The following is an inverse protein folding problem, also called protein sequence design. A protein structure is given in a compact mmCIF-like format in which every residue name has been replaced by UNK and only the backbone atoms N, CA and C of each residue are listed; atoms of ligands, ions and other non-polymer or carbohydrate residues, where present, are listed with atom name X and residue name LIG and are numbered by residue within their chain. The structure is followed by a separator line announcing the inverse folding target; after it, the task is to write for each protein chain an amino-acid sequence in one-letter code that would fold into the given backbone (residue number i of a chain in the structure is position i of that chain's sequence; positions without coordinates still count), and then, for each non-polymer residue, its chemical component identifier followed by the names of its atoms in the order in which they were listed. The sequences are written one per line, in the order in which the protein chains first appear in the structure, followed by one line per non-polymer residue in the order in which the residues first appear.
data_IF_801795741371
#
_entry.id   IF_801795741371
#
_cell.length_a   1.000
_cell.length_b   1.000
_cell.length_c   1.000
_cell.angle_alpha   90.00
_cell.angle_beta   90.00
_cell.angle_gamma   90.00
#
_symmetry.space_group_name_H-M   'P 1'
#
loop_
_entity.id
_entity.type
_entity.pdbx_description
1 polymer ?
#
# COMPACT_ATOMS: atom_id res chain seq x y z
N UNK A 1 27.13 19.56 54.46
CA UNK A 1 26.00 18.32 54.63
C UNK A 1 25.23 19.15 54.08
N UNK A 2 24.85 18.60 52.42
CA UNK A 2 23.51 18.28 52.00
C UNK A 2 23.66 17.82 50.48
N UNK A 3 23.89 16.52 50.60
CA UNK A 3 24.32 15.92 49.36
C UNK A 3 23.46 16.08 47.72
N UNK A 4 23.75 16.21 46.97
CA UNK A 4 22.51 15.84 45.86
C UNK A 4 21.75 14.09 45.51
N UNK A 5 20.88 13.75 44.89
CA UNK A 5 20.34 12.81 44.21
C UNK A 5 19.30 13.30 43.57
N UNK A 6 19.22 13.84 42.69
CA UNK A 6 18.86 13.51 41.75
C UNK A 6 19.09 12.60 40.49
N UNK A 7 18.18 11.72 40.62
CA UNK A 7 18.18 10.87 39.82
C UNK A 7 17.53 10.76 38.58
N UNK A 8 18.55 10.99 37.52
CA UNK A 8 18.13 10.98 36.14
C UNK A 8 17.50 9.72 35.41
N UNK A 9 15.76 9.99 34.83
CA UNK A 9 15.23 9.21 34.63
C UNK A 9 15.82 9.66 32.99
N UNK A 10 17.09 8.74 32.74
CA UNK A 10 16.96 8.59 30.80
C UNK A 10 15.45 7.53 30.09
N UNK A 11 14.18 8.32 30.56
CA UNK A 11 13.57 7.75 29.15
C UNK A 11 14.24 7.54 27.84
N UNK A 12 14.54 6.20 27.56
CA UNK A 12 14.73 5.93 26.12
C UNK A 12 13.79 5.97 25.53
N UNK A 13 13.60 7.16 24.83
CA UNK A 13 12.18 7.06 24.13
C UNK A 13 13.02 6.21 22.42
N UNK A 14 12.04 5.24 22.79
CA UNK A 14 12.65 4.35 21.41
C UNK A 14 12.03 5.07 20.61
N UNK A 15 12.33 6.14 19.53
CA UNK A 15 11.75 6.21 18.18
C UNK A 15 11.44 5.05 17.82
N UNK A 16 10.06 4.73 17.51
CA UNK A 16 9.26 4.17 16.60
C UNK A 16 9.24 4.74 15.38
N UNK A 17 9.82 4.29 14.35
CA UNK A 17 9.89 4.66 12.68
C UNK A 17 8.55 4.05 12.10
N UNK A 18 7.98 5.51 11.74
CA UNK A 18 6.72 5.53 10.96
C UNK A 18 6.17 4.09 10.49
N UNK A 19 5.02 3.73 10.69
CA UNK A 19 4.94 2.51 10.09
C UNK A 19 4.67 3.09 8.22
N UNK A 20 4.89 2.22 6.80
CA UNK A 20 4.63 2.73 6.33
C UNK A 20 4.21 1.47 5.45
N UNK A 21 3.29 0.73 5.16
CA UNK A 21 2.92 -0.15 3.96
C UNK A 21 4.29 -1.16 4.14
N UNK A 22 4.22 -1.94 3.12
CA UNK A 22 5.60 -1.95 3.00
C UNK A 22 6.88 -0.99 3.02
N UNK A 23 7.68 -0.71 4.16
CA UNK A 23 8.71 0.20 4.14
C UNK A 23 8.96 0.41 2.41
N UNK A 24 9.06 1.57 2.27
CA UNK A 24 9.22 2.13 0.65
C UNK A 24 10.31 1.28 -0.16
N UNK A 25 11.27 1.07 0.77
CA UNK A 25 12.71 -0.03 0.18
C UNK A 25 12.30 -1.80 0.03
N UNK A 26 11.39 -1.87 0.57
CA UNK A 26 10.55 -3.49 0.33
C UNK A 26 9.90 -3.43 -0.78
N UNK A 27 9.03 -2.35 -1.03
CA UNK A 27 8.43 -2.51 -2.52
C UNK A 27 9.59 -2.16 -3.58
N UNK A 28 10.12 -1.39 -3.02
CA UNK A 28 11.36 -1.44 -4.49
C UNK A 28 12.23 -2.34 -5.01
N UNK A 29 12.69 -3.18 -3.36
CA UNK A 29 13.06 -4.73 -3.74
C UNK A 29 12.39 -5.19 -4.44
N UNK A 30 11.23 -5.78 -3.77
CA UNK A 30 10.57 -7.19 -4.30
C UNK A 30 10.02 -6.81 -5.64
N UNK A 31 10.38 -5.51 -6.65
CA UNK A 31 10.34 -4.90 -8.16
C UNK A 31 11.65 -5.33 -8.40
N UNK A 32 12.35 -5.14 -7.85
CA UNK A 32 13.82 -5.83 -8.33
C UNK A 32 14.24 -7.14 -8.30
N UNK A 33 13.78 -7.27 -7.64
CA UNK A 33 13.78 -8.96 -7.19
C UNK A 33 13.10 -10.02 -8.17
N UNK A 34 11.74 -9.27 -8.74
CA UNK A 34 10.93 -9.93 -10.01
C UNK A 34 11.80 -10.11 -10.90
N UNK A 35 12.21 -8.77 -11.25
CA UNK A 35 12.95 -8.91 -12.88
C UNK A 35 14.03 -9.22 -13.08
N UNK A 36 14.66 -9.76 -11.64
CA UNK A 36 15.98 -10.68 -11.65
C UNK A 36 15.79 -11.99 -11.80
N UNK A 37 14.43 -12.31 -10.96
CA UNK A 37 13.76 -13.45 -11.07
C UNK A 37 13.18 -13.86 -12.49
N UNK A 38 12.82 -13.24 -13.44
CA UNK A 38 12.71 -13.08 -14.73
C UNK A 38 13.86 -13.67 -15.68
N UNK A 39 14.58 -12.54 -15.58
CA UNK A 39 15.72 -12.69 -16.07
C UNK A 39 16.84 -14.05 -16.12
N UNK A 40 16.50 -14.68 -14.63
CA UNK A 40 16.79 -15.91 -14.66
C UNK A 40 15.99 -17.32 -14.91
N UNK A 41 14.70 -16.41 -14.96
CA UNK A 41 13.67 -17.51 -16.16
C UNK A 41 13.16 -17.48 -17.04
N UNK A 42 13.65 -17.27 -18.07
CA UNK A 42 13.28 -16.44 -19.31
C UNK A 42 12.13 -17.26 -20.06
N UNK A 43 12.32 -18.70 -19.64
CA UNK A 43 12.01 -19.78 -20.29
C UNK A 43 10.11 -19.94 -19.47
N UNK A 44 10.26 -19.77 -18.60
CA UNK A 44 8.72 -19.48 -18.14
C UNK A 44 8.29 -18.69 -17.44
N UNK A 45 8.32 -17.14 -18.13
CA UNK A 45 7.83 -15.71 -18.02
C UNK A 45 8.51 -15.50 -19.21
N UNK A 46 7.43 -14.31 -19.31
CA UNK A 46 7.67 -13.04 -20.39
C UNK A 46 8.72 -12.87 -20.50
N UNK A 47 10.01 -12.95 -19.89
CA UNK A 47 11.09 -11.99 -19.71
C UNK A 47 12.07 -11.22 -21.22
N UNK A 48 11.98 -11.92 -22.11
CA UNK A 48 12.27 -11.59 -23.44
C UNK A 48 11.14 -10.99 -24.28
N UNK A 49 10.09 -10.98 -23.74
CA UNK A 49 8.70 -9.87 -24.62
C UNK A 49 8.92 -8.71 -24.17
N UNK A 50 9.14 -8.94 -22.76
CA UNK A 50 9.25 -7.23 -21.44
C UNK A 50 10.69 -7.02 -22.20
N UNK A 51 11.80 -7.37 -22.18
CA UNK A 51 12.61 -7.04 -22.51
C UNK A 51 13.34 -6.48 -23.91
N UNK A 52 12.11 -6.90 -24.92
CA UNK A 52 12.16 -6.08 -26.31
C UNK A 52 11.37 -4.65 -26.10
N UNK A 53 10.37 -4.81 -24.97
CA UNK A 53 9.49 -3.24 -25.01
C UNK A 53 10.72 -2.60 -23.96
N UNK A 54 11.48 -2.86 -23.44
CA UNK A 54 12.19 -2.23 -22.57
C UNK A 54 13.13 -1.52 -23.13
N UNK A 55 14.03 -2.10 -24.13
CA UNK A 55 15.24 -2.12 -25.02
C UNK A 55 14.63 -0.80 -26.48
N UNK A 56 13.51 -1.46 -26.66
CA UNK A 56 12.71 -0.24 -27.39
C UNK A 56 12.56 1.11 -26.66
N UNK A 57 12.19 1.50 -25.34
CA UNK A 57 12.04 2.34 -24.75
C UNK A 57 13.53 3.09 -24.16
N UNK A 58 14.30 2.45 -24.49
CA UNK A 58 15.96 3.24 -24.25
C UNK A 58 16.51 2.61 -22.84
N UNK A 59 15.99 1.95 -22.39
CA UNK A 59 16.69 1.26 -21.27
C UNK A 59 17.40 -0.05 -21.06
N UNK A 60 17.98 -0.07 -20.80
CA UNK A 60 18.92 -1.82 -19.80
C UNK A 60 17.43 -2.29 -19.35
N UNK A 61 17.39 -3.83 -18.97
CA UNK A 61 16.87 -4.17 -17.91
C UNK A 61 17.01 -3.91 -16.45
N UNK A 62 18.14 -3.64 -15.85
CA UNK A 62 19.01 -2.81 -14.90
C UNK A 62 17.79 -1.33 -14.61
N UNK A 63 18.04 -0.83 -15.63
CA UNK A 63 17.94 0.82 -15.59
C UNK A 63 16.20 0.50 -15.33
N UNK A 64 15.67 -0.31 -16.37
CA UNK A 64 13.80 -0.56 -16.03
C UNK A 64 14.03 -0.98 -14.80
N UNK A 65 14.08 -2.13 -13.73
CA UNK A 65 14.45 -2.69 -12.59
C UNK A 65 14.02 -1.64 -11.59
N UNK A 66 14.99 -0.36 -11.97
CA UNK A 66 15.50 0.58 -10.90
C UNK A 66 14.00 1.47 -11.01
N UNK A 67 13.67 1.92 -12.54
CA UNK A 67 12.75 2.95 -12.46
C UNK A 67 11.27 2.19 -12.12
N UNK A 68 11.00 0.68 -12.06
CA UNK A 68 9.70 0.48 -11.57
C UNK A 68 9.58 0.27 -10.34
N UNK A 69 10.89 -0.30 -9.59
CA UNK A 69 10.88 -0.17 -8.46
C UNK A 69 11.00 1.14 -7.47
N UNK A 70 11.32 2.53 -8.22
CA UNK A 70 11.20 3.69 -7.37
C UNK A 70 9.89 4.51 -7.76
N UNK A 71 9.62 3.90 -8.78
CA UNK A 71 7.48 4.00 -8.57
C UNK A 71 7.26 3.36 -7.70
N UNK A 72 7.25 2.25 -7.57
CA UNK A 72 6.84 1.67 -6.37
C UNK A 72 6.82 1.68 -4.69
N UNK A 73 7.99 2.30 -4.89
CA UNK A 73 8.54 3.37 -3.63
C UNK A 73 8.11 4.73 -3.41
N UNK A 74 7.60 4.92 -4.44
CA UNK A 74 7.12 7.00 -4.79
C UNK A 74 5.64 6.87 -4.46
N UNK A 75 5.19 5.82 -4.03
CA UNK A 75 3.34 6.39 -4.49
C UNK A 75 2.97 6.38 -2.69
N UNK A 76 3.75 5.79 -1.78
CA UNK A 76 3.88 6.03 0.04
C UNK A 76 4.21 7.80 -0.30
N UNK A 77 4.69 8.42 -0.86
CA UNK A 77 5.30 10.06 -0.78
C UNK A 77 4.30 10.81 -1.81
N UNK A 78 3.11 10.30 -2.36
CA UNK A 78 1.91 11.01 -2.67
C UNK A 78 1.67 12.02 -2.13
N UNK A 79 1.06 12.56 -2.55
CA UNK A 79 0.51 13.89 -2.17
C UNK A 79 -0.59 14.42 -2.71
N UNK A 80 -1.17 13.26 -2.80
CA UNK A 80 -2.50 13.61 -3.72
C UNK A 80 -3.83 13.35 -3.05
N UNK A 81 -3.84 13.32 -1.64
CA UNK A 81 -4.60 13.27 -0.07
C UNK A 81 -4.71 14.01 0.50
N UNK A 82 -5.74 15.01 0.86
CA UNK A 82 -6.07 16.21 2.01
C UNK A 82 -7.34 15.53 2.44
N UNK A 83 -7.11 15.84 3.94
CA UNK A 83 -8.17 15.97 4.55
C UNK A 83 -8.28 17.43 5.41
N UNK A 84 -9.65 17.97 5.70
CA UNK A 84 -9.81 19.14 6.14
C UNK A 84 -10.53 18.93 7.23
N UNK A 85 -9.96 20.05 8.68
CA UNK A 85 -10.41 19.81 9.48
C UNK A 85 -11.42 20.66 9.75
N UNK A 86 -12.60 19.53 11.00
CA UNK A 86 -13.73 19.86 10.75
C UNK A 86 -13.90 21.25 11.66
N UNK A 87 -12.84 21.73 12.33
CA UNK A 87 -12.82 23.38 13.21
C UNK A 87 -12.78 24.38 12.10
N UNK A 88 -11.37 24.50 11.63
CA UNK A 88 -11.33 25.02 10.87
C UNK A 88 -11.08 25.15 9.34
N UNK A 89 -11.45 23.95 8.77
CA UNK A 89 -11.54 24.24 7.05
C UNK A 89 -10.30 23.76 6.38
N UNK A 90 -9.64 23.95 7.56
CA UNK A 90 -7.92 23.72 6.67
C UNK A 90 -7.84 22.31 6.35
N UNK A 91 -6.87 22.31 4.78
CA UNK A 91 -7.08 20.88 4.42
C UNK A 91 -5.62 20.64 4.42
N UNK A 92 -5.41 19.37 4.65
CA UNK A 92 -3.62 19.75 4.84
C UNK A 92 -3.40 17.90 4.18
N UNK A 93 -1.92 17.45 4.14
CA UNK A 93 -1.74 16.48 3.01
C UNK A 93 -1.49 15.47 4.24
N UNK A 94 -1.25 15.60 5.40
CA UNK A 94 -0.38 14.83 6.47
C UNK A 94 -0.78 16.09 8.04
N UNK A 95 -1.06 14.97 9.07
CA UNK A 95 -1.46 15.99 10.50
C UNK A 95 -0.01 16.33 10.65
N UNK A 96 -0.02 17.95 11.40
CA UNK A 96 0.58 18.63 11.88
C UNK A 96 1.77 17.94 13.16
N UNK A 97 1.21 17.16 13.70
CA UNK A 97 2.11 16.73 14.44
C UNK A 97 3.18 15.61 14.11
N UNK A 98 4.38 15.69 13.19
CA UNK A 98 5.09 14.99 12.73
C UNK A 98 6.04 14.42 13.70
N UNK A 99 5.10 13.70 15.01
CA UNK A 99 5.87 13.33 16.61
C UNK A 99 5.20 12.31 17.06
N UNK A 100 5.18 11.12 16.37
CA UNK A 100 4.69 9.88 16.58
C UNK A 100 3.52 9.33 15.89
N UNK A 101 2.92 9.40 15.30
CA UNK A 101 1.77 8.72 14.22
C UNK A 101 2.76 7.39 12.93
N UNK A 102 2.29 6.71 13.09
CA UNK A 102 2.52 5.49 12.00
C UNK A 102 1.72 6.12 10.41
N UNK A 103 1.09 7.03 10.15
CA UNK A 103 0.39 7.31 9.51
C UNK A 103 1.09 8.58 9.02
N UNK A 104 1.99 9.00 8.14
CA UNK A 104 2.78 10.09 7.80
C UNK A 104 2.59 10.91 7.08
N UNK A 105 1.72 10.16 5.86
CA UNK A 105 0.79 10.72 4.94
C UNK A 105 -1.04 10.24 4.81
N UNK A 106 -1.91 10.97 4.68
CA UNK A 106 -3.12 10.54 4.27
C UNK A 106 -3.32 9.53 2.89
N UNK A 107 -2.98 9.55 2.05
CA UNK A 107 -2.63 8.85 1.34
C UNK A 107 -2.65 7.45 1.44
N UNK A 108 -1.86 7.46 3.06
CA UNK A 108 -1.60 5.65 3.45
C UNK A 108 -3.33 4.96 3.75
N UNK A 109 -4.33 5.75 3.48
CA UNK A 109 -5.30 5.20 3.34
C UNK A 109 -6.13 4.36 2.83
N UNK A 110 -5.62 4.83 1.55
CA UNK A 110 -5.68 4.15 0.30
C UNK A 110 -5.02 2.43 0.11
N UNK A 111 -4.40 2.31 1.14
CA UNK A 111 -3.19 1.28 1.10
C UNK A 111 -3.64 -0.13 1.43
N UNK A 112 -5.15 0.22 1.80
CA UNK A 112 -5.76 -1.76 2.65
C UNK A 112 -6.87 -1.89 1.97
N UNK A 113 -6.77 -3.25 1.85
CA UNK A 113 -8.06 -3.84 0.92
C UNK A 113 -8.30 -5.16 1.99
N UNK A 114 -9.90 -4.97 2.73
CA UNK A 114 -9.93 -4.78 3.99
C UNK A 114 -11.00 -6.62 3.62
N UNK A 115 -9.73 -7.87 3.96
CA UNK A 115 -10.35 -9.00 3.83
C UNK A 115 -10.89 -9.89 5.44
N UNK A 116 -11.55 -8.88 6.33
CA UNK A 116 -12.53 -9.14 7.52
C UNK A 116 -13.87 -9.21 7.14
N UNK A 117 -14.32 -8.59 5.93
CA UNK A 117 -15.25 -8.38 6.09
C UNK A 117 -15.51 -8.44 4.15
N UNK A 118 -16.72 -8.93 4.01
CA UNK A 118 -16.99 -8.15 2.42
C UNK A 118 -17.24 -7.03 1.73
N UNK A 119 -18.00 -7.19 0.96
CA UNK A 119 -18.64 -6.15 -0.08
C UNK A 119 -18.48 -4.90 0.48
N UNK A 120 -18.12 -3.46 0.38
CA UNK A 120 -18.24 -2.32 0.82
C UNK A 120 -19.57 -1.29 0.35
N UNK A 121 -19.42 -0.23 0.88
CA UNK A 121 -20.51 0.82 0.31
C UNK A 121 -20.04 1.23 -0.96
N UNK A 122 -19.25 1.20 -1.57
CA UNK A 122 -19.28 1.74 -2.65
C UNK A 122 -19.69 0.63 -4.31
N UNK A 123 -20.12 -0.79 -3.42
CA UNK A 123 -20.27 -1.92 -4.26
C UNK A 123 -18.64 -2.66 -4.65
N UNK A 124 -17.75 -2.53 -3.97
CA UNK A 124 -16.57 -3.15 -3.90
C UNK A 124 -16.88 -4.90 -3.80
N UNK A 125 -16.12 -5.79 -4.60
CA UNK A 125 -16.27 -6.84 -3.44
C UNK A 125 -15.55 -6.74 -2.01
N UNK A 126 -14.64 -6.18 -1.93
CA UNK A 126 -13.95 -6.15 -0.38
C UNK A 126 -13.25 -4.28 -0.10
N UNK A 127 -13.92 -3.88 0.51
CA UNK A 127 -13.35 -2.38 1.36
C UNK A 127 -11.87 -2.12 1.37
N UNK A 128 -12.09 -0.89 1.07
CA UNK A 128 -10.30 -0.05 1.87
C UNK A 128 -10.23 0.00 3.55
N UNK A 129 -9.68 0.76 4.14
CA UNK A 129 -9.56 1.66 5.12
C UNK A 129 -11.26 2.12 5.54
N UNK A 130 -11.84 1.55 6.87
CA UNK A 130 -12.99 2.81 6.99
C UNK A 130 -12.94 2.25 9.03
N UNK A 131 -12.97 3.47 9.38
CA UNK A 131 -12.88 3.40 10.45
C UNK A 131 -13.59 2.58 11.53
N UNK A 132 -14.97 2.84 11.21
CA UNK A 132 -16.33 2.24 11.87
C UNK A 132 -16.58 0.86 11.46
N UNK A 133 -15.77 0.36 10.84
CA UNK A 133 -15.97 -0.65 9.92
C UNK A 133 -14.46 -1.63 10.54
N UNK A 134 -13.48 -1.17 11.48
CA UNK A 134 -12.17 -1.89 11.71
C UNK A 134 -12.77 -2.94 12.94
N UNK A 135 -12.36 -4.45 12.23
CA UNK A 135 -12.42 -5.54 13.24
C UNK A 135 -11.10 -5.83 13.90
N UNK A 136 -10.23 -5.20 14.02
CA UNK A 136 -9.06 -4.90 14.55
C UNK A 136 -8.62 -3.22 15.20
N UNK A 137 -8.47 -3.63 16.12
CA UNK A 137 -8.46 -2.26 16.62
C UNK A 137 -7.40 -2.00 17.28
N UNK A 138 -6.38 -1.35 16.95
CA UNK A 138 -5.08 -0.55 17.97
C UNK A 138 -5.39 0.72 18.51
N UNK A 139 -3.91 1.45 19.36
CA UNK A 139 -4.17 2.41 19.66
C UNK A 139 -3.88 3.83 18.91
N UNK A 140 -3.06 3.29 17.31
CA UNK A 140 -3.14 4.65 16.60
C UNK A 140 -4.25 4.53 15.63
N UNK A 141 -5.28 3.51 15.50
CA UNK A 141 -6.56 3.61 15.02
C UNK A 141 -7.51 4.69 15.59
N UNK A 142 -7.23 4.41 17.44
CA UNK A 142 -8.02 4.64 18.30
C UNK A 142 -7.44 6.97 18.29
N UNK A 143 -6.02 6.76 17.95
CA UNK A 143 -5.53 8.40 18.02
C UNK A 143 -6.31 8.59 16.54
N UNK A 144 -5.82 8.19 15.94
CA UNK A 144 -6.52 8.54 14.35
C UNK A 144 -8.03 9.72 14.31
N UNK A 145 -8.93 8.68 14.86
CA UNK A 145 -10.41 9.06 15.02
C UNK A 145 -10.61 9.79 16.02
N UNK A 146 -10.01 10.20 16.87
CA UNK A 146 -10.12 11.40 18.24
C UNK A 146 -9.24 12.29 17.80
N UNK A 147 -8.23 12.29 16.63
CA UNK A 147 -7.59 13.72 16.08
C UNK A 147 -8.33 13.68 15.24
N UNK A 148 -9.05 13.16 13.84
CA UNK A 148 -9.45 13.33 12.63
C UNK A 148 -10.78 13.58 12.98
N UNK A 149 -11.55 13.91 14.08
CA UNK A 149 -13.18 14.10 14.48
C UNK A 149 -13.66 14.80 13.87
N UNK A 150 -14.55 14.35 12.45
CA UNK A 150 -15.41 14.92 11.91
C UNK A 150 -14.60 15.94 10.97
N UNK A 151 -13.38 15.92 10.52
CA UNK A 151 -12.45 15.81 9.67
C UNK A 151 -13.07 14.98 8.27
N UNK A 152 -13.04 15.77 7.18
CA UNK A 152 -13.66 15.51 5.80
C UNK A 152 -12.67 15.60 4.79
N UNK A 153 -12.94 14.72 3.58
CA UNK A 153 -11.61 14.46 2.57
C UNK A 153 -11.84 15.77 1.89
N UNK A 154 -11.16 16.30 1.21
CA UNK A 154 -11.32 17.95 0.61
C UNK A 154 -11.68 17.60 -0.77
N UNK A 155 -12.81 18.39 -0.86
CA UNK A 155 -13.42 18.19 -2.57
C UNK A 155 -13.60 19.17 -3.17
N UNK A 156 -12.36 20.17 -3.10
CA UNK A 156 -12.51 21.36 -3.80
C UNK A 156 -13.26 22.73 -3.04
N UNK A 157 -13.06 23.88 -3.90
CA UNK A 157 -13.56 24.87 -3.56
C UNK A 157 -15.12 25.02 -3.59
N UNK A 158 -15.93 25.21 -2.17
CA UNK A 158 -16.93 25.47 -2.39
C UNK A 158 -17.53 23.72 -2.28
N UNK A 159 -17.11 22.76 -1.57
CA UNK A 159 -17.62 21.36 -1.33
C UNK A 159 -18.23 21.27 -0.21
N UNK A 160 -17.97 20.32 0.77
CA UNK A 160 -18.15 20.10 1.83
C UNK A 160 -17.75 20.74 2.59
N UNK A 161 -18.18 20.98 3.51
CA UNK A 161 -18.00 22.03 4.72
C UNK A 161 -17.53 21.48 6.27
N UNK A 162 -16.71 21.96 6.94
CA UNK A 162 -16.72 21.75 8.46
C UNK A 162 -17.82 21.99 9.36
N UNK A 163 -17.84 22.15 10.73
CA UNK A 163 -18.60 22.90 11.38
C UNK A 163 -18.32 24.39 11.94
N UNK A 164 -19.42 25.01 11.92
CA UNK A 164 -19.62 26.50 11.69
C UNK A 164 -19.84 26.63 9.99
N UNK A 165 -19.54 25.72 9.04
CA UNK A 165 -19.17 25.91 7.85
C UNK A 165 -18.13 27.03 6.97
N UNK A 166 -17.15 26.54 7.67
CA UNK A 166 -15.70 26.42 8.07
C UNK A 166 -14.90 25.68 6.40
N UNK A 167 -14.98 26.09 5.85
CA UNK A 167 -14.31 25.77 3.98
C UNK A 167 -12.58 26.69 3.78
N UNK A 168 -11.72 25.80 3.40
CA UNK A 168 -10.74 26.76 2.73
C UNK A 168 -10.18 25.49 1.76
N UNK A 169 -10.73 24.33 1.50
CA UNK A 169 -10.28 23.91 -0.19
C UNK A 169 -9.32 23.83 -0.61
N UNK A 170 -8.66 23.60 -0.91
CA UNK A 170 -7.92 24.02 -2.11
C UNK A 170 -6.99 22.99 -3.23
N UNK A 171 -7.04 21.89 -3.10
CA UNK A 171 -6.73 20.56 -3.85
C UNK A 171 -8.00 19.70 -4.65
N UNK A 172 -8.74 19.47 -3.90
CA UNK A 172 -10.02 18.75 -4.54
C UNK A 172 -9.46 17.20 -4.57
N UNK A 173 -9.44 16.46 -3.40
CA UNK A 173 -9.19 15.07 -3.68
C UNK A 173 -10.15 13.77 -3.80
N UNK A 174 -11.50 14.16 -3.51
CA UNK A 174 -12.72 13.70 -3.33
C UNK A 174 -12.71 13.49 -5.08
N UNK A 175 -12.49 14.94 -5.55
CA UNK A 175 -12.60 14.53 -7.44
C UNK A 175 -11.43 14.66 -8.41
N UNK A 176 -10.49 14.15 -7.67
CA UNK A 176 -9.19 13.89 -8.23
C UNK A 176 -9.08 12.64 -8.25
N UNK A 177 -8.30 12.57 -6.69
CA UNK A 177 -7.73 10.96 -6.27
C UNK A 177 -8.58 10.17 -5.75
N UNK A 178 -9.90 10.29 -4.94
CA UNK A 178 -10.58 9.35 -4.72
C UNK A 178 -11.29 8.73 -6.66
N UNK A 179 -11.76 9.89 -7.13
CA UNK A 179 -12.46 9.44 -8.05
C UNK A 179 -11.72 8.65 -9.55
N UNK A 180 -9.96 8.94 -9.40
CA UNK A 180 -8.97 8.24 -9.97
C UNK A 180 -9.29 6.14 -9.10
N UNK A 181 -9.56 6.36 -7.93
CA UNK A 181 -9.75 4.79 -6.99
C UNK A 181 -10.78 4.66 -6.93
N UNK A 182 -12.16 5.12 -7.81
CA UNK A 182 -13.42 4.67 -7.88
C UNK A 182 -13.27 3.53 -9.29
N UNK A 183 -12.84 2.60 -9.28
CA UNK A 183 -12.49 1.16 -10.47
C UNK A 183 -13.49 0.75 -10.57
N UNK A 184 -14.76 1.12 -11.28
CA UNK A 184 -15.80 0.23 -11.37
C UNK A 184 -16.91 0.22 -10.35
N UNK A 185 -16.46 1.12 -9.36
CA UNK A 185 -17.22 1.53 -7.95
C UNK A 185 -18.26 2.63 -8.23
N UNK A 186 -18.97 2.90 -7.49
CA UNK A 186 -19.33 3.98 -7.15
C UNK A 186 -19.41 5.08 -5.65
N UNK A 187 -18.92 6.26 -5.59
CA UNK A 187 -19.24 7.14 -4.42
C UNK A 187 -19.96 8.11 -4.36
N UNK A 188 -20.35 9.06 -3.37
CA UNK A 188 -20.48 10.26 -3.17
C UNK A 188 -20.05 11.31 -1.78
N UNK A 189 -20.45 12.50 -1.81
CA UNK A 189 -19.07 13.25 -1.33
C UNK A 189 -19.48 12.83 0.31
N UNK A 190 -20.93 12.92 0.76
CA UNK A 190 -21.70 12.16 1.57
C UNK A 190 -21.35 10.99 2.63
N UNK A 191 -19.95 10.42 1.54
CA UNK A 191 -20.00 9.02 2.24
C UNK A 191 -18.37 9.35 2.96
N UNK A 192 -17.98 10.96 2.35
CA UNK A 192 -16.33 11.40 3.19
C UNK A 192 -16.52 12.80 3.68
N UNK A 193 -17.96 12.23 4.19
CA UNK A 193 -18.11 14.14 4.98
C UNK A 193 -17.44 13.86 6.55
N UNK A 194 -17.43 12.89 7.05
CA UNK A 194 -17.02 12.50 8.20
C UNK A 194 -15.71 10.92 8.54
N UNK A 195 -14.71 11.63 9.37
CA UNK A 195 -13.46 9.90 8.91
C UNK A 195 -13.74 9.33 9.66
N UNK A 196 -14.60 9.31 10.89
CA UNK A 196 -15.10 8.29 11.24
C UNK A 196 -15.93 7.15 10.70
N UNK A 197 -17.04 7.56 9.94
CA UNK A 197 -17.24 6.86 9.08
C UNK A 197 -16.82 6.62 7.47
N UNK A 198 -15.75 7.27 6.76
CA UNK A 198 -15.24 7.18 5.64
C UNK A 198 -15.03 5.86 5.17
N UNK A 199 -15.54 5.43 4.11
CA UNK A 199 -14.72 3.60 3.22
C UNK A 199 -13.74 4.79 2.65
N UNK A 200 -12.93 4.83 2.57
CA UNK A 200 -11.62 4.27 1.54
C UNK A 200 -12.07 3.49 0.48
N UNK A 201 -11.79 3.53 -0.83
CA UNK A 201 -11.43 2.97 -2.08
C UNK A 201 -10.40 1.83 -1.45
N UNK A 202 -10.18 0.62 -2.00
CA UNK A 202 -9.76 -0.57 -1.63
C UNK A 202 -8.11 -0.33 -2.47
N UNK A 203 -7.25 -0.87 -1.96
CA UNK A 203 -5.81 -0.67 -3.37
C UNK A 203 -5.66 -1.22 -4.11
N UNK A 204 -6.53 -2.58 -4.35
CA UNK A 204 -6.51 -3.23 -6.24
C UNK A 204 -7.19 -2.09 -7.17
N UNK A 205 -8.15 -0.93 -6.29
CA UNK A 205 -8.90 -0.11 -6.91
C UNK A 205 -7.63 0.88 -7.35
N UNK A 206 -6.43 1.31 -6.83
CA UNK A 206 -5.49 2.20 -6.82
C UNK A 206 -4.51 1.22 -8.29
N UNK A 207 -4.25 0.14 -7.88
CA UNK A 207 -3.50 -0.59 -8.70
C UNK A 207 -3.77 -0.74 -10.02
N UNK A 208 -5.54 -1.09 -10.13
CA UNK A 208 -6.05 -0.76 -11.65
C UNK A 208 -5.91 0.91 -12.49
N UNK A 209 -6.21 1.73 -11.32
CA UNK A 209 -6.10 2.92 -12.06
C UNK A 209 -4.79 3.28 -12.64
N UNK A 210 -3.64 2.87 -12.25
CA UNK A 210 -2.45 3.05 -12.92
C UNK A 210 -1.80 1.80 -13.31
N UNK A 211 -3.13 0.96 -13.56
CA UNK A 211 -2.52 -0.29 -14.36
C UNK A 211 -3.30 0.35 -16.25
N UNK A 212 -4.10 0.93 -15.51
CA UNK A 212 -5.48 1.58 -16.89
C UNK A 212 -4.47 2.88 -17.56
N UNK A 213 -3.69 3.47 -16.70
CA UNK A 213 -2.81 4.50 -16.86
C UNK A 213 -1.73 3.43 -18.04
N UNK A 214 -1.29 2.75 -17.50
CA UNK A 214 -0.32 2.32 -18.05
C UNK A 214 -0.02 1.90 -19.38
N UNK A 215 -1.91 0.82 -19.28
CA UNK A 215 -2.13 0.46 -20.63
C UNK A 215 -2.48 1.66 -22.08
N UNK A 216 -2.68 2.86 -21.26
CA UNK A 216 -3.31 3.86 -21.99
C UNK A 216 -1.86 4.49 -22.93
N UNK A 217 -0.94 4.59 -21.69
CA UNK A 217 0.54 5.02 -22.21
C UNK A 217 1.70 4.53 -21.47
N UNK A 218 2.36 3.46 -22.09
CA UNK A 218 3.34 2.25 -21.20
C UNK A 218 4.26 3.65 -20.68
N UNK A 219 4.26 2.96 -19.80
CA UNK A 219 5.62 4.00 -19.27
C UNK A 219 6.05 2.98 -17.86
N UNK A 220 7.58 2.67 -17.97
CA UNK A 220 8.35 2.30 -16.47
C UNK A 220 7.38 2.73 -15.28
N UNK A 221 7.43 4.17 -15.11
CA UNK A 221 6.95 4.44 -14.15
C UNK A 221 5.74 4.24 -13.82
N UNK A 222 4.54 4.60 -14.46
CA UNK A 222 3.22 3.96 -14.50
C UNK A 222 2.99 2.41 -14.32
N UNK A 223 3.92 1.94 -14.55
CA UNK A 223 3.94 0.05 -14.42
C UNK A 223 4.97 0.31 -12.68
N UNK A 224 5.65 0.59 -12.34
CA UNK A 224 6.33 0.87 -10.92
C UNK A 224 4.84 1.31 -9.83
N UNK A 225 4.29 2.44 -10.30
CA UNK A 225 3.30 2.26 -8.80
C UNK A 225 2.02 1.56 -9.04
N UNK A 226 1.63 0.28 -10.33
CA UNK A 226 1.37 -0.59 -10.34
C UNK A 226 1.68 -1.71 -8.91
N UNK A 227 3.15 -1.80 -9.01
CA UNK A 227 3.72 -2.72 -7.99
C UNK A 227 3.70 -2.44 -6.91
N UNK A 228 3.13 -1.11 -6.58
CA UNK A 228 2.73 -0.66 -4.79
C UNK A 228 2.00 -1.58 -4.50
N UNK A 229 0.91 -2.17 -5.39
CA UNK A 229 0.15 -2.88 -4.71
C UNK A 229 0.71 -4.33 -4.14
N UNK A 230 1.51 -4.46 -3.61
CA UNK A 230 2.42 -5.63 -3.06
C UNK A 230 2.19 -5.73 -1.79
N UNK A 231 2.03 -4.60 -0.95
CA UNK A 231 0.98 -3.55 0.25
C UNK A 231 -0.14 -5.00 0.33
N UNK A 232 -0.56 -5.60 -0.61
CA UNK A 232 -1.58 -6.62 -0.26
C UNK A 232 -1.08 -7.68 0.18
N UNK A 233 0.60 -8.20 0.17
CA UNK A 233 1.33 -9.04 0.94
C UNK A 233 1.50 -8.73 2.10
N UNK A 234 1.35 -7.27 2.63
CA UNK A 234 1.49 -6.40 4.05
C UNK A 234 0.12 -6.82 5.03
N UNK A 235 0.29 -7.69 5.91
CA UNK A 235 -0.71 -8.40 6.71
C UNK A 235 -1.00 -7.42 7.43
N UNK A 236 -0.84 -6.16 8.31
CA UNK A 236 -1.85 -4.92 8.46
C UNK A 236 -3.10 -4.35 7.60
N UNK A 237 -2.46 -4.38 6.19
CA UNK A 237 -3.06 -3.83 5.33
C UNK A 237 -3.98 -4.61 4.60
N UNK A 238 -4.13 -6.00 4.95
CA UNK A 238 -5.36 -6.87 4.47
C UNK A 238 -6.23 -7.06 6.22
N UNK A 239 -5.98 -6.69 7.03
CA UNK A 239 -6.40 -7.08 8.35
C UNK A 239 -6.83 -5.60 8.74
N UNK A 240 -6.87 -4.12 7.97
CA UNK A 240 -6.74 -3.35 7.90
C UNK A 240 -6.61 -2.55 9.60
N UNK A 241 -5.28 -2.43 10.10
CA UNK A 241 -5.00 -1.91 11.09
C UNK A 241 -3.78 -1.30 11.03
N UNK A 242 -3.69 0.18 11.63
CA UNK A 242 -2.66 1.03 11.33
C UNK A 242 -1.52 0.47 12.89
N UNK A 243 -2.24 -0.24 13.39
CA UNK A 243 -1.28 -0.55 14.83
C UNK A 243 -0.86 -1.97 15.15
N UNK A 244 -0.77 -2.36 16.60
CA UNK A 244 -0.43 -4.44 16.47
C UNK A 244 0.69 -4.21 16.05
N UNK A 245 1.85 -3.47 16.51
CA UNK A 245 3.04 -3.91 15.65
C UNK A 245 3.62 -3.64 14.24
N UNK A 246 2.69 -2.94 13.40
CA UNK A 246 2.45 -2.74 12.19
C UNK A 246 3.87 -2.61 11.95
N UNK A 247 4.58 -0.52 12.28
CA UNK A 247 5.81 -0.42 11.47
C UNK A 247 7.04 -0.96 11.91
N UNK A 248 6.86 -2.18 13.24
CA UNK A 248 7.58 -3.10 14.05
C UNK A 248 7.81 -4.47 13.27
N UNK A 249 6.59 -4.92 12.29
CA UNK A 249 7.01 -5.65 11.23
C UNK A 249 7.67 -5.57 10.29
N UNK A 250 6.82 -4.51 9.90
CA UNK A 250 7.84 -3.63 8.29
C UNK A 250 9.29 -3.33 8.41
N UNK A 251 9.72 -3.10 9.24
CA UNK A 251 11.34 -2.42 9.97
C UNK A 251 11.85 -4.08 10.02
N UNK A 252 11.23 -5.25 10.40
CA UNK A 252 12.12 -5.91 10.52
C UNK A 252 12.04 -7.21 9.72
N UNK A 253 10.85 -6.90 8.61
CA UNK A 253 11.14 -7.50 6.56
C UNK A 253 12.30 -6.37 6.22
N UNK A 254 12.15 -5.13 6.37
CA UNK A 254 13.34 -4.58 5.55
C UNK A 254 14.56 -4.85 6.31
N UNK A 255 14.75 -5.15 7.52
CA UNK A 255 15.91 -5.67 8.42
C UNK A 255 17.13 -6.96 7.89
N UNK A 256 15.55 -7.97 7.84
CA UNK A 256 15.73 -9.34 7.87
C UNK A 256 15.44 -10.19 6.63
N UNK A 257 15.54 -9.18 5.04
CA UNK A 257 15.45 -9.44 4.11
C UNK A 257 16.75 -10.38 3.64
N UNK A 258 17.26 -9.62 3.74
CA UNK A 258 19.59 -10.60 2.93
C UNK A 258 19.31 -11.56 3.51
N UNK A 259 19.36 -11.44 5.27
CA UNK A 259 19.53 -12.86 6.34
C UNK A 259 18.53 -13.82 5.99
N UNK A 260 17.49 -13.87 5.92
CA UNK A 260 16.28 -14.36 6.27
C UNK A 260 16.17 -15.07 4.55
N UNK A 261 17.04 -14.29 3.47
CA UNK A 261 17.01 -14.79 1.99
C UNK A 261 15.42 -15.24 2.09
N UNK A 262 14.66 -13.99 2.43
CA UNK A 262 13.38 -13.36 1.94
C UNK A 262 13.17 -13.84 0.25
N UNK A 263 13.75 -13.79 -0.80
CA UNK A 263 13.78 -13.30 -1.97
C UNK A 263 14.33 -14.86 -2.73
N UNK A 264 14.40 -15.76 -1.96
CA UNK A 264 14.57 -17.44 -2.27
C UNK A 264 14.17 -17.97 -3.37
N UNK A 265 14.93 -17.92 -4.47
CA UNK A 265 14.53 -18.46 -5.79
C UNK A 265 13.35 -20.04 -5.81
N UNK A 266 13.60 -20.45 -5.17
CA UNK A 266 12.74 -21.80 -4.52
C UNK A 266 11.25 -21.60 -4.33
N UNK A 267 11.55 -20.81 -3.14
CA UNK A 267 10.47 -19.80 -2.81
C UNK A 267 9.41 -19.43 -3.74
N UNK A 268 9.89 -18.35 -4.47
CA UNK A 268 9.16 -17.99 -5.66
C UNK A 268 8.84 -18.75 -6.65
N UNK A 269 9.23 -19.50 -7.20
CA UNK A 269 8.53 -21.09 -8.31
C UNK A 269 7.73 -21.52 -7.71
N UNK A 270 7.69 -21.59 -5.96
CA UNK A 270 6.89 -21.93 -5.63
C UNK A 270 5.10 -21.62 -5.72
N UNK A 271 5.93 -19.96 -5.12
CA UNK A 271 4.61 -18.99 -5.05
C UNK A 271 4.08 -18.39 -6.53
N UNK A 272 4.63 -18.78 -7.17
CA UNK A 272 4.21 -18.47 -8.74
C UNK A 272 2.79 -19.07 -8.77
N UNK A 273 2.77 -20.29 -8.29
CA UNK A 273 1.55 -21.27 -8.69
C UNK A 273 0.62 -21.08 -7.12
N UNK A 274 0.24 -20.46 -6.69
CA UNK A 274 -0.39 -19.81 -5.51
C UNK A 274 -1.58 -18.39 -6.60
N UNK A 275 -0.47 -18.16 -7.72
CA UNK A 275 -1.63 -17.14 -8.34
C UNK A 275 -2.11 -17.94 -9.79
N UNK A 276 -3.83 -17.23 -10.01
CA UNK A 276 -4.25 -17.57 -11.14
C UNK A 276 -3.40 -16.57 -12.24
N UNK A 277 -2.46 -17.06 -13.69
CA UNK A 277 -2.28 -15.73 -14.31
C UNK A 277 -3.14 -15.39 -15.20
N UNK A 278 -3.29 -13.86 -15.08
CA UNK A 278 -3.86 -13.38 -16.14
C UNK A 278 -4.00 -13.21 -17.35
N UNK A 279 -5.43 -13.33 -17.84
CA UNK A 279 -5.23 -13.83 -19.34
C UNK A 279 -4.74 -12.51 -20.31
N UNK A 280 -3.72 -13.23 -21.21
CA UNK A 280 -3.00 -12.42 -22.01
C UNK A 280 -3.63 -11.06 -22.73
N UNK A 281 -4.97 -10.74 -22.78
CA UNK A 281 -5.97 -9.65 -23.37
C UNK A 281 -6.44 -8.82 -22.62
N UNK A 282 -6.59 -9.62 -20.89
CA UNK A 282 -7.33 -8.52 -20.60
C UNK A 282 -7.32 -7.62 -19.48
N UNK A 283 -7.47 -6.81 -18.74
CA UNK A 283 -7.00 -5.27 -18.36
C UNK A 283 -6.97 -5.29 -17.23
N UNK A 284 -8.40 -6.07 -16.04
CA UNK A 284 -8.55 -6.19 -15.50
C UNK A 284 -7.46 -7.03 -14.40
N UNK A 285 -6.86 -6.56 -13.69
CA UNK A 285 -6.02 -6.82 -12.65
C UNK A 285 -6.20 -7.45 -11.42
N UNK A 286 -7.26 -6.79 -11.14
CA UNK A 286 -7.77 -6.68 -9.34
C UNK A 286 -8.05 -8.68 -8.89
N UNK A 287 -8.19 -9.17 -9.86
CA UNK A 287 -8.54 -10.34 -9.37
C UNK A 287 -6.75 -11.38 -8.44
N UNK A 288 -6.18 -11.01 -9.46
CA UNK A 288 -4.70 -11.07 -9.17
C UNK A 288 -4.31 -10.82 -7.74
N UNK A 289 -4.39 -9.43 -7.61
CA UNK A 289 -4.25 -8.41 -6.66
C UNK A 289 -4.91 -9.37 -5.05
N UNK A 290 -6.23 -9.17 -5.68
CA UNK A 290 -7.24 -9.70 -4.52
C UNK A 290 -6.88 -11.02 -3.82
N UNK A 291 -6.08 -12.75 -4.75
CA UNK A 291 -5.41 -13.17 -4.52
C UNK A 291 -4.39 -13.08 -3.27
N UNK A 292 -3.19 -12.22 -3.89
CA UNK A 292 -2.42 -11.96 -3.09
C UNK A 292 -2.60 -11.26 -1.37
N UNK A 293 -3.98 -10.48 -1.46
CA UNK A 293 -4.44 -10.55 -0.26
C UNK A 293 -5.18 -11.39 0.50
N UNK A 294 -5.88 -12.14 -0.06
CA UNK A 294 -6.36 -13.26 0.62
C UNK A 294 -5.16 -14.34 1.51
N UNK A 295 -4.02 -14.51 0.17
CA UNK A 295 -2.85 -14.97 1.04
C UNK A 295 -2.39 -14.47 2.41
N UNK A 296 -2.36 -13.39 2.37
CA UNK A 296 -1.54 -12.50 2.91
C UNK A 296 -2.39 -12.89 4.49
N UNK A 297 -3.93 -12.55 4.36
CA UNK A 297 -4.81 -12.20 5.10
C UNK A 297 -4.86 -13.71 5.80
N UNK A 298 -4.72 -15.07 4.96
CA UNK A 298 -4.84 -16.37 5.70
C UNK A 298 -3.40 -16.75 6.49
N UNK A 299 -2.29 -16.22 5.99
CA UNK A 299 -0.70 -16.46 6.65
C UNK A 299 -0.71 -15.80 7.77
N UNK A 300 -1.10 -14.34 7.13
CA UNK A 300 -0.09 -13.16 8.43
C UNK A 300 -0.15 -12.90 9.59
N UNK A 301 -1.98 -13.33 9.97
CA UNK A 301 -2.14 -12.83 11.11
C UNK A 301 -1.61 -12.64 12.61
N UNK A 302 -0.55 -13.75 12.61
CA UNK A 302 0.51 -13.65 13.60
C UNK A 302 0.99 -12.68 14.28
N UNK A 303 1.50 -12.03 12.77
CA UNK A 303 2.59 -11.10 12.68
C UNK A 303 1.95 -9.47 13.62
N UNK A 304 0.59 -9.57 13.80
CA UNK A 304 -0.08 -8.07 14.42
C UNK A 304 0.18 -8.22 15.99
N UNK A 305 0.46 -9.35 16.04
CA UNK A 305 0.50 -9.63 17.86
C UNK A 305 1.60 -10.21 18.35
N UNK A 306 2.65 -11.03 17.75
CA UNK A 306 4.07 -11.78 17.58
C UNK A 306 5.23 -10.72 17.14
N UNK A 307 6.28 -10.49 18.09
CA UNK A 307 7.43 -10.11 17.34
C UNK A 307 8.67 -11.23 17.52
N UNK A 308 8.38 -12.43 17.81
CA UNK A 308 9.05 -13.79 17.83
C UNK A 308 9.70 -13.73 16.69
N UNK A 309 11.00 -13.69 16.73
CA UNK A 309 11.94 -13.62 15.28
C UNK A 309 11.23 -14.70 14.47
N UNK A 310 10.63 -16.30 15.20
CA UNK A 310 10.77 -17.21 14.10
C UNK A 310 9.21 -16.78 13.70
N UNK A 311 8.01 -17.01 14.04
CA UNK A 311 7.15 -16.22 13.63
C UNK A 311 7.16 -15.35 12.52
N UNK A 312 7.70 -14.27 12.61
CA UNK A 312 8.28 -13.51 11.44
C UNK A 312 9.02 -14.03 10.59
N UNK A 313 9.68 -14.94 10.82
CA UNK A 313 10.32 -15.56 9.50
C UNK A 313 9.42 -16.43 8.89
N UNK A 314 8.47 -17.32 9.87
CA UNK A 314 7.77 -18.05 9.14
C UNK A 314 6.33 -17.13 8.49
N UNK A 315 5.63 -15.86 8.56
CA UNK A 315 5.22 -14.94 7.81
C UNK A 315 6.14 -14.33 6.44
N UNK A 316 7.01 -14.14 7.16
CA UNK A 316 7.83 -13.39 5.74
C UNK A 316 8.12 -14.26 4.61
N UNK A 317 8.54 -15.74 4.74
CA UNK A 317 9.33 -16.79 3.99
C UNK A 317 7.86 -17.27 3.27
N UNK A 318 6.30 -16.75 3.70
CA UNK A 318 5.01 -16.74 2.95
C UNK A 318 5.14 -15.35 1.99
N UNK A 319 4.71 -14.26 2.20
CA UNK A 319 3.95 -13.17 2.24
C UNK A 319 5.28 -12.26 1.35
N UNK A 320 6.43 -12.31 1.67
CA UNK A 320 7.90 -11.87 0.67
C UNK A 320 7.71 -13.03 -0.86
N UNK A 321 8.08 -14.14 -0.84
CA UNK A 321 7.69 -14.61 -2.07
C UNK A 321 6.67 -14.52 -3.20
N UNK A 322 5.36 -14.67 -2.15
CA UNK A 322 4.40 -14.15 -3.00
C UNK A 322 4.13 -13.01 -3.51
N UNK A 323 4.80 -11.95 -2.71
CA UNK A 323 4.93 -10.45 -3.41
C UNK A 323 6.04 -10.18 -4.78
N UNK A 324 6.72 -11.25 -4.81
CA UNK A 324 7.65 -11.04 -6.21
C UNK A 324 6.89 -11.81 -7.13
N UNK A 325 6.50 -12.93 -6.28
CA UNK A 325 5.44 -13.54 -7.44
C UNK A 325 4.45 -12.69 -8.56
N UNK A 326 3.43 -11.96 -7.45
CA UNK A 326 2.94 -11.16 -8.05
C UNK A 326 3.08 -9.85 -8.86
N UNK A 327 4.53 -9.50 -8.60
CA UNK A 327 4.70 -9.01 -9.15
C UNK A 327 5.17 -9.25 -10.69
N UNK A 328 6.05 -10.97 -10.76
CA UNK A 328 6.06 -11.95 -12.02
C UNK A 328 5.45 -11.92 -12.44
N UNK A 329 3.75 -11.99 -12.83
CA UNK A 329 2.66 -11.94 -13.02
C UNK A 329 2.37 -10.90 -13.70
N UNK A 330 2.26 -9.51 -12.76
CA UNK A 330 2.18 -8.78 -13.58
C UNK A 330 2.85 -8.03 -14.92
N UNK A 331 3.84 -8.20 -14.40
CA UNK A 331 4.94 -8.30 -15.40
C UNK A 331 5.12 -8.81 -17.07
N UNK A 332 4.49 -10.54 -16.56
CA UNK A 332 4.17 -11.05 -17.75
C UNK A 332 3.21 -10.73 -18.04
N UNK A 333 2.49 -10.50 -17.93
CA UNK A 333 1.04 -9.61 -18.17
C UNK A 333 1.17 -8.23 -19.04
N UNK A 334 1.76 -7.47 -18.21
CA UNK A 334 2.48 -5.99 -18.74
C UNK A 334 3.05 -6.60 -19.96
N UNK A 335 3.95 -7.18 -20.44
CA UNK A 335 4.80 -7.59 -21.45
C UNK A 335 3.87 -7.97 -22.94
N UNK A 336 2.61 -8.79 -22.16
CA UNK A 336 1.59 -9.09 -23.37
C UNK A 336 1.15 -7.77 -23.77
N UNK A 337 0.64 -6.80 -22.99
CA UNK A 337 0.11 -5.47 -23.84
C UNK A 337 1.06 -4.52 -24.35
N UNK A 338 2.44 -4.53 -23.75
CA UNK A 338 3.40 -3.70 -24.48
C UNK A 338 3.95 -4.24 -26.19
N UNK A 339 3.73 -5.66 -26.20
CA UNK A 339 4.29 -6.40 -27.27
C UNK A 339 3.37 -7.37 -27.23
N UNK A 340 2.08 -7.19 -28.23
CA UNK A 340 1.50 -8.65 -28.09
C UNK A 340 1.82 -9.47 -29.09
#
# INVERSE_FOLDING_TARGET
MKKLALCGLLAAVVISAPAQAFQQITHKRIAIDAVEYMKNHPGNTEYNRLKAWVNAAGYTMEQFAEVIGQGAYDVDDFQDTYLCGAVTGDCVYAPVFNAGASLVNYTSYWHFQNHTRSSDVHGNDLGGYNYDLLTVWGDIDNLAASWLYGDYLDDGSGGMSGWWWSDDSQYNTYGITEANYRQGSYSSKSMYDDFEEMPFQPIDNLGQYWYSQFLSQPTAQTLGFVLHTTDLLQPHHVWTTSALNHSGWESWVADYYDSENLNDTILVDQALQNFTPLSPTGTDIRPLLTEGGALAYGNGGIVLSSTDHSDRVQVAQTVIPNAIAMVVHLLNHAAHQVNP
#
